data_IF_469248582943
#
_entry.id   IF_469248582943
#
_cell.length_a   1.000
_cell.length_b   1.000
_cell.length_c   1.000
_cell.angle_alpha   90.00
_cell.angle_beta   90.00
_cell.angle_gamma   90.00
#
_symmetry.space_group_name_H-M   'P 1'
#
loop_
_entity.id
_entity.type
_entity.pdbx_description
1 polymer ?
#
# COMPACT_ATOMS: atom_id res chain seq x y z
N UNK A 1 -28.84 25.13 -10.67
CA UNK A 1 -29.83 26.09 -10.06
C UNK A 1 -29.25 26.45 -8.77
N UNK A 2 -29.86 27.61 -8.50
CA UNK A 2 -29.11 28.15 -7.06
C UNK A 2 -29.65 27.82 -6.01
N UNK A 3 -29.02 27.48 -4.85
CA UNK A 3 -29.40 27.33 -3.57
C UNK A 3 -30.26 27.96 -2.74
N UNK A 4 -30.36 28.85 -3.18
CA UNK A 4 -31.98 29.78 -2.41
C UNK A 4 -32.94 29.61 -3.31
N UNK A 5 -32.96 29.08 -4.22
CA UNK A 5 -35.05 29.11 -5.13
C UNK A 5 -35.13 27.86 -4.55
N UNK A 6 -34.37 26.70 -3.94
CA UNK A 6 -34.71 25.35 -3.16
C UNK A 6 -34.92 25.43 -1.96
N UNK A 7 -34.59 26.89 -1.15
CA UNK A 7 -35.12 27.25 0.14
C UNK A 7 -36.55 27.98 0.17
N UNK A 8 -36.71 28.73 -0.69
CA UNK A 8 -38.27 29.36 -0.69
C UNK A 8 -39.35 28.61 -1.23
N UNK A 9 -38.91 27.46 -2.35
CA UNK A 9 -39.60 26.39 -2.14
C UNK A 9 -40.09 25.60 -0.88
N UNK A 10 -38.97 24.86 -0.21
CA UNK A 10 -39.05 24.03 0.95
C UNK A 10 -40.12 25.42 2.20
N UNK A 11 -39.74 26.77 2.44
CA UNK A 11 -40.23 27.21 3.11
C UNK A 11 -41.57 27.27 3.25
N UNK A 12 -42.08 27.89 1.72
CA UNK A 12 -43.69 27.53 1.56
C UNK A 12 -44.37 26.42 1.51
N UNK A 13 -43.69 24.94 1.39
CA UNK A 13 -43.96 24.09 2.01
C UNK A 13 -44.14 23.68 3.31
N UNK A 14 -43.87 24.14 3.90
CA UNK A 14 -44.03 23.71 5.81
C UNK A 14 -45.11 24.65 6.47
N UNK A 15 -44.92 25.49 5.37
CA UNK A 15 -46.26 26.71 6.04
C UNK A 15 -47.74 25.94 6.04
N UNK A 16 -47.47 25.35 4.74
CA UNK A 16 -48.95 24.34 4.51
C UNK A 16 -49.12 23.12 4.96
N UNK A 17 -48.19 22.60 6.22
CA UNK A 17 -48.49 21.64 6.97
C UNK A 17 -48.26 21.70 8.52
N UNK A 18 -48.28 22.56 8.94
CA UNK A 18 -48.15 22.29 10.56
C UNK A 18 -48.37 24.23 11.32
N UNK A 19 -50.27 24.32 11.64
CA UNK A 19 -50.08 24.87 12.18
C UNK A 19 -49.76 25.07 13.05
N UNK A 20 -48.82 26.19 13.44
CA UNK A 20 -48.65 26.31 15.36
C UNK A 20 -48.08 25.66 16.56
N UNK A 21 -46.77 25.87 16.13
CA UNK A 21 -45.76 25.29 16.70
C UNK A 21 -44.81 25.97 16.79
N UNK A 22 -44.13 26.96 17.72
CA UNK A 22 -43.12 27.74 17.49
C UNK A 22 -41.60 26.78 18.05
N UNK A 23 -41.09 26.49 16.61
CA UNK A 23 -39.45 25.95 16.93
C UNK A 23 -38.29 26.52 17.47
N UNK A 24 -37.90 26.58 18.59
CA UNK A 24 -36.82 27.30 19.42
C UNK A 24 -35.72 27.85 18.60
N UNK A 25 -35.36 28.33 18.32
CA UNK A 25 -33.91 29.05 17.96
C UNK A 25 -33.10 28.06 17.61
N UNK A 26 -32.86 26.97 18.63
CA UNK A 26 -32.20 26.31 19.20
C UNK A 26 -32.10 24.61 18.18
N UNK A 27 -33.31 24.58 17.59
CA UNK A 27 -33.42 23.50 16.75
C UNK A 27 -32.86 23.48 15.05
N UNK A 28 -32.97 24.67 14.29
CA UNK A 28 -32.55 25.77 13.21
C UNK A 28 -31.11 25.53 13.55
N UNK A 29 -30.16 25.44 14.62
CA UNK A 29 -28.75 25.33 14.36
C UNK A 29 -28.21 24.45 14.18
N UNK A 30 -28.71 23.11 14.96
CA UNK A 30 -28.18 21.81 14.83
C UNK A 30 -28.79 21.16 13.70
N UNK A 31 -29.78 21.40 13.00
CA UNK A 31 -29.99 20.97 11.48
C UNK A 31 -29.13 21.94 10.28
N UNK A 32 -28.41 23.03 10.34
CA UNK A 32 -27.70 23.45 9.70
C UNK A 32 -26.29 23.12 10.02
N UNK A 33 -26.12 22.63 11.28
CA UNK A 33 -24.26 22.43 11.71
C UNK A 33 -24.27 20.93 11.09
N UNK A 34 -25.67 20.22 11.37
CA UNK A 34 -25.24 18.57 10.55
C UNK A 34 -25.21 18.88 9.37
N UNK A 35 -25.92 19.93 8.04
CA UNK A 35 -26.28 19.69 6.50
C UNK A 35 -24.80 20.27 6.63
N UNK A 36 -24.22 21.00 6.80
CA UNK A 36 -22.77 21.70 7.15
C UNK A 36 -21.41 20.71 6.61
N UNK A 37 -21.81 19.59 7.88
CA UNK A 37 -20.93 18.87 8.29
C UNK A 37 -21.13 17.51 7.16
N UNK A 38 -22.63 17.39 6.78
CA UNK A 38 -22.50 16.50 5.55
C UNK A 38 -21.65 16.79 4.69
N UNK A 39 -22.03 18.21 4.08
CA UNK A 39 -20.79 18.26 2.91
C UNK A 39 -19.18 18.83 3.14
N UNK A 40 -18.71 18.68 4.36
CA UNK A 40 -17.31 18.28 4.55
C UNK A 40 -16.75 16.93 4.50
N UNK A 41 -17.49 15.97 4.58
CA UNK A 41 -16.39 14.79 4.28
C UNK A 41 -16.89 14.21 3.08
N UNK A 42 -15.50 14.28 2.13
CA UNK A 42 -15.40 14.00 0.56
C UNK A 42 -15.99 12.40 0.98
N UNK A 43 -17.25 11.96 0.70
CA UNK A 43 -17.67 10.63 0.47
C UNK A 43 -16.83 10.56 -1.22
N UNK A 44 -15.53 9.98 -1.34
CA UNK A 44 -15.12 9.36 -2.20
C UNK A 44 -15.41 8.27 -2.09
N UNK A 45 -16.04 7.17 -3.19
CA UNK A 45 -16.70 5.82 -3.30
C UNK A 45 -15.76 5.06 -3.05
N UNK A 46 -15.54 4.72 -1.64
CA UNK A 46 -14.63 3.67 -1.14
C UNK A 46 -14.79 2.69 -1.91
N UNK A 47 -13.70 2.76 -3.26
CA UNK A 47 -13.15 1.39 -4.12
C UNK A 47 -12.48 0.50 -3.25
N UNK A 48 -13.56 -0.27 -2.36
CA UNK A 48 -13.20 -1.69 -1.53
C UNK A 48 -12.10 -2.34 -2.05
N UNK A 49 -10.57 -2.21 -1.70
CA UNK A 49 -9.47 -2.92 -1.98
C UNK A 49 -9.76 -4.13 -1.78
N UNK A 50 -9.58 -5.08 -3.46
CA UNK A 50 -9.64 -6.34 -3.12
C UNK A 50 -7.98 -7.16 -2.94
N UNK A 51 -8.02 -8.13 -1.57
CA UNK A 51 -6.84 -8.98 -0.88
C UNK A 51 -7.78 -10.18 -1.26
N UNK A 52 -6.58 -10.82 -2.17
CA UNK A 52 -6.36 -12.26 -2.77
C UNK A 52 -5.90 -12.81 -1.10
N UNK A 53 -6.50 -14.02 -0.59
CA UNK A 53 -5.99 -14.72 0.64
C UNK A 53 -5.89 -16.43 -0.21
N UNK A 54 -4.43 -16.48 0.11
CA UNK A 54 -4.04 -18.06 -0.48
C UNK A 54 -3.14 -19.06 0.36
N UNK A 55 -4.01 -20.09 0.95
CA UNK A 55 -3.66 -20.58 1.74
C UNK A 55 -4.49 -22.14 1.58
N UNK A 56 -3.61 -23.20 1.49
CA UNK A 56 -4.28 -24.55 1.84
C UNK A 56 -5.15 -24.61 2.78
N UNK A 57 -4.88 -24.44 3.81
CA UNK A 57 -5.74 -24.56 5.64
C UNK A 57 -7.00 -23.40 5.35
N UNK A 58 -7.95 -23.86 5.33
CA UNK A 58 -9.34 -23.41 5.01
C UNK A 58 -9.75 -22.05 6.54
N UNK A 59 -9.38 -22.98 7.30
CA UNK A 59 -9.12 -22.38 8.87
C UNK A 59 -8.74 -20.33 8.65
N UNK A 60 -7.52 -20.92 8.53
CA UNK A 60 -6.61 -19.43 8.34
C UNK A 60 -7.47 -18.64 6.90
N UNK A 61 -8.21 -19.15 5.90
CA UNK A 61 -8.53 -18.44 4.74
C UNK A 61 -9.44 -17.71 5.38
N UNK A 62 -10.44 -18.57 5.69
CA UNK A 62 -11.81 -17.86 6.69
C UNK A 62 -11.63 -17.08 7.37
N UNK A 63 -11.09 -16.91 8.39
CA UNK A 63 -10.70 -16.20 10.08
C UNK A 63 -9.70 -14.85 9.31
N UNK A 64 -9.19 -15.15 8.44
CA UNK A 64 -8.55 -13.95 8.02
C UNK A 64 -9.29 -13.20 6.86
N UNK A 65 -10.23 -14.13 6.06
CA UNK A 65 -11.16 -13.03 5.13
C UNK A 65 -11.96 -12.61 6.28
N UNK A 66 -12.94 -12.95 7.15
CA UNK A 66 -13.68 -12.43 8.14
C UNK A 66 -12.82 -11.10 8.82
N UNK A 67 -11.92 -11.18 9.26
CA UNK A 67 -11.26 -9.87 9.94
C UNK A 67 -11.19 -8.94 8.39
N UNK A 68 -10.41 -9.52 7.47
CA UNK A 68 -10.34 -8.29 6.26
C UNK A 68 -12.06 -7.71 6.00
N UNK A 69 -12.83 -8.42 5.73
CA UNK A 69 -13.98 -7.87 5.64
C UNK A 69 -14.71 -6.99 6.81
N UNK A 70 -14.39 -7.01 7.83
CA UNK A 70 -14.59 -6.86 8.75
C UNK A 70 -14.07 -5.06 8.53
N UNK A 71 -12.65 -4.57 8.21
CA UNK A 71 -12.37 -3.30 7.99
C UNK A 71 -12.51 -3.08 6.59
N UNK A 72 -14.01 -3.26 5.81
CA UNK A 72 -14.24 -3.13 4.85
C UNK A 72 -13.53 -3.51 2.95
N UNK A 73 -12.50 -4.79 2.99
CA UNK A 73 -11.82 -5.07 2.18
C UNK A 73 -12.87 -6.18 1.94
N UNK A 74 -12.59 -6.12 -0.17
CA UNK A 74 -13.18 -7.24 -0.71
C UNK A 74 -12.46 -8.48 -0.61
N UNK A 75 -12.69 -9.51 -0.01
CA UNK A 75 -11.37 -10.81 -0.17
C UNK A 75 -12.14 -12.16 -1.53
N UNK A 76 -10.89 -12.33 -1.75
CA UNK A 76 -11.09 -13.57 -3.03
C UNK A 76 -10.13 -14.46 -2.60
N UNK A 77 -10.62 -15.68 -2.27
CA UNK A 77 -10.15 -17.27 -1.44
C UNK A 77 -9.83 -18.34 -2.61
N UNK A 78 -8.52 -18.65 -2.67
CA UNK A 78 -7.64 -19.28 -3.21
C UNK A 78 -6.97 -21.16 -2.42
N UNK A 79 -8.02 -22.04 -2.33
CA UNK A 79 -7.06 -23.02 -1.26
C UNK A 79 -5.70 -23.11 -2.20
N UNK A 80 -4.87 -22.88 -3.63
CA UNK A 80 -4.07 -23.48 -3.75
C UNK A 80 -3.36 -22.64 -4.49
N UNK A 81 -1.72 -22.47 -4.96
CA UNK A 81 -1.14 -22.00 -5.58
C UNK A 81 -1.72 -21.62 -7.80
N UNK A 82 -2.06 -22.48 -7.82
CA UNK A 82 -2.57 -22.70 -9.30
C UNK A 82 -3.64 -22.35 -9.88
N UNK A 83 -4.70 -22.36 -8.69
CA UNK A 83 -6.10 -21.71 -8.94
C UNK A 83 -5.76 -20.06 -8.59
N UNK A 84 -4.95 -19.69 -7.72
CA UNK A 84 -4.70 -18.50 -7.57
C UNK A 84 -4.11 -17.44 -8.85
N UNK A 85 -3.05 -18.07 -9.26
CA UNK A 85 -2.11 -17.86 -10.21
C UNK A 85 -2.99 -17.38 -11.43
N UNK A 86 -3.56 -18.26 -12.29
CA UNK A 86 -4.55 -18.46 -12.91
C UNK A 86 -5.86 -17.15 -13.08
N UNK A 87 -6.30 -17.30 -11.68
CA UNK A 87 -7.29 -16.20 -11.47
C UNK A 87 -6.56 -14.36 -11.56
N UNK A 88 -5.03 -14.35 -10.43
CA UNK A 88 -4.98 -13.26 -10.41
C UNK A 88 -3.67 -12.65 -11.92
N UNK A 89 -3.70 -13.53 -12.76
CA UNK A 89 -3.37 -12.89 -13.84
C UNK A 89 -4.61 -12.71 -15.16
N UNK A 90 -5.47 -12.98 -15.14
CA UNK A 90 -7.01 -12.62 -15.39
C UNK A 90 -7.30 -12.07 -15.15
N UNK A 91 -6.89 -11.55 -13.79
CA UNK A 91 -8.22 -10.43 -13.02
C UNK A 91 -7.47 -10.28 -11.59
N UNK A 92 -6.50 -9.19 -11.69
CA UNK A 92 -5.97 -9.13 -10.24
C UNK A 92 -6.43 -8.26 -8.91
N UNK A 93 -5.85 -8.48 -8.40
CA UNK A 93 -6.10 -7.97 -7.00
C UNK A 93 -5.02 -6.40 -6.47
N UNK A 94 -5.73 -5.98 -5.50
CA UNK A 94 -4.83 -4.82 -4.91
C UNK A 94 -4.23 -5.46 -4.55
N UNK A 95 -4.02 -6.61 -3.60
CA UNK A 95 -2.66 -7.21 -2.60
C UNK A 95 -3.25 -8.49 -2.29
N UNK A 96 -2.32 -9.45 -2.57
CA UNK A 96 -2.12 -11.29 -2.26
C UNK A 96 -1.49 -11.17 -0.72
N UNK A 97 -2.00 -11.97 -0.35
CA UNK A 97 -1.57 -12.59 0.95
C UNK A 97 -1.47 -14.12 0.86
N UNK A 98 -0.20 -14.58 0.91
CA UNK A 98 -0.04 -16.22 0.37
C UNK A 98 0.66 -16.74 1.56
N UNK A 99 0.10 -17.96 1.82
CA UNK A 99 1.31 -18.94 2.72
C UNK A 99 2.31 -19.19 1.56
N UNK A 100 3.52 -19.47 2.01
CA UNK A 100 4.33 -19.80 1.82
C UNK A 100 4.29 -21.62 1.36
N UNK A 101 4.09 -22.20 2.18
CA UNK A 101 4.23 -23.77 2.46
C UNK A 101 2.44 -24.25 2.03
N UNK A 102 2.49 -24.56 0.73
CA UNK A 102 1.28 -25.02 0.29
C UNK A 102 1.69 -26.09 -0.66
N UNK A 103 0.71 -27.57 -1.17
CA UNK A 103 1.03 -28.59 -1.64
C UNK A 103 0.82 -28.06 -3.57
N UNK A 104 1.78 -28.71 -3.99
CA UNK A 104 2.30 -28.75 -5.11
C UNK A 104 2.67 -27.09 -6.05
N UNK A 105 2.17 -26.33 -5.89
CA UNK A 105 2.43 -24.69 -6.04
C UNK A 105 2.72 -24.27 -4.82
N UNK A 106 3.78 -24.03 -3.93
CA UNK A 106 4.06 -23.11 -2.81
C UNK A 106 3.60 -21.60 -3.49
N UNK A 107 3.86 -20.95 -2.37
CA UNK A 107 3.71 -19.33 -2.19
C UNK A 107 5.02 -18.47 -3.27
N UNK A 108 6.02 -19.15 -2.83
CA UNK A 108 7.48 -18.70 -3.68
C UNK A 108 7.19 -18.48 -5.01
N UNK A 109 6.91 -19.51 -5.71
CA UNK A 109 6.86 -20.53 -7.43
C UNK A 109 5.18 -19.34 -7.74
N UNK A 110 4.46 -19.20 -6.59
CA UNK A 110 3.26 -18.16 -7.12
C UNK A 110 3.66 -17.24 -7.34
N UNK A 111 4.13 -16.31 -6.56
CA UNK A 111 4.86 -15.59 -6.66
C UNK A 111 6.03 -14.78 -7.78
N UNK A 112 6.97 -16.05 -7.99
CA UNK A 112 7.78 -15.47 -8.95
C UNK A 112 7.27 -15.79 -10.52
N UNK A 113 6.12 -16.68 -10.47
CA UNK A 113 5.33 -16.53 -11.78
C UNK A 113 4.59 -15.32 -11.90
N UNK A 114 3.98 -14.92 -10.61
CA UNK A 114 3.49 -13.65 -10.84
C UNK A 114 3.75 -12.61 -10.97
N UNK A 115 5.42 -12.34 -10.77
CA UNK A 115 6.15 -11.43 -10.95
C UNK A 115 6.77 -10.94 -12.74
N UNK A 116 6.05 -12.13 -13.58
CA UNK A 116 6.96 -12.23 -14.73
C UNK A 116 5.28 -11.08 -15.54
N UNK A 117 4.43 -10.84 -15.13
CA UNK A 117 3.20 -10.01 -15.48
C UNK A 117 2.97 -9.37 -14.54
N UNK A 118 3.05 -9.28 -13.32
CA UNK A 118 2.42 -8.22 -12.43
C UNK A 118 3.59 -8.10 -11.14
N UNK A 119 3.13 -6.19 -10.64
CA UNK A 119 3.83 -6.28 -9.66
C UNK A 119 2.90 -5.65 -8.11
N UNK A 120 2.22 -6.81 -8.05
CA UNK A 120 0.79 -6.54 -7.59
C UNK A 120 1.64 -7.13 -5.84
N UNK A 121 1.39 -5.86 -4.93
CA UNK A 121 1.91 -6.15 -3.48
C UNK A 121 1.71 -7.62 -2.95
N UNK A 122 2.52 -8.10 -2.46
CA UNK A 122 2.36 -9.49 -1.75
C UNK A 122 3.21 -9.44 -0.32
N UNK A 123 1.82 -10.03 0.74
CA UNK A 123 2.70 -10.61 1.87
C UNK A 123 2.48 -11.89 1.92
N UNK A 124 3.95 -12.28 2.23
CA UNK A 124 3.72 -13.87 3.18
C UNK A 124 3.68 -14.11 4.28
N UNK A 125 2.95 -14.78 4.40
CA UNK A 125 2.60 -15.71 5.96
C UNK A 125 3.18 -16.83 5.82
N UNK A 126 4.15 -17.24 7.13
CA UNK A 126 5.28 -18.35 7.12
C UNK A 126 5.36 -18.63 8.04
N UNK A 127 6.23 -19.93 8.41
CA UNK A 127 6.08 -20.45 9.82
C UNK A 127 7.67 -20.36 10.36
N UNK A 128 7.09 -19.92 11.67
CA UNK A 128 8.60 -19.61 12.62
C UNK A 128 10.06 -20.32 12.53
N UNK A 129 10.36 -21.51 11.52
CA UNK A 129 11.34 -22.13 11.25
C UNK A 129 12.15 -21.85 10.06
N UNK A 130 11.92 -21.11 9.41
CA UNK A 130 11.60 -20.59 8.34
C UNK A 130 12.71 -19.34 7.77
N UNK A 131 13.84 -18.85 8.48
CA UNK A 131 14.41 -17.89 8.28
C UNK A 131 15.01 -17.40 7.08
N UNK A 132 15.14 -19.13 6.05
CA UNK A 132 15.62 -18.92 5.09
C UNK A 132 14.65 -18.95 3.82
N UNK A 133 13.67 -18.83 3.84
CA UNK A 133 12.17 -18.54 3.55
C UNK A 133 11.80 -17.43 2.82
N UNK A 134 11.63 -16.67 4.16
CA UNK A 134 11.64 -15.30 4.25
C UNK A 134 12.25 -14.57 3.39
N UNK A 135 14.10 -14.76 3.76
CA UNK A 135 14.80 -13.92 2.73
C UNK A 135 14.95 -14.19 1.25
N UNK A 136 14.16 -15.56 1.24
CA UNK A 136 14.15 -15.86 -0.44
C UNK A 136 12.99 -15.24 -0.89
N UNK A 137 11.73 -14.94 -0.14
CA UNK A 137 10.62 -14.45 -0.63
C UNK A 137 10.91 -13.05 -0.83
N UNK A 138 11.04 -12.35 0.52
CA UNK A 138 12.19 -11.22 0.44
C UNK A 138 12.96 -11.28 -1.18
N UNK A 139 13.56 -11.66 -1.43
CA UNK A 139 14.13 -11.56 -2.85
C UNK A 139 14.01 -11.87 -3.76
N UNK A 140 12.18 -12.65 -3.54
CA UNK A 140 11.49 -12.90 -5.34
C UNK A 140 10.39 -11.74 -5.15
N UNK A 141 10.88 -10.40 -4.50
CA UNK A 141 9.87 -9.40 -4.81
C UNK A 141 8.45 -8.99 -3.86
N UNK A 142 8.51 -10.03 -2.62
CA UNK A 142 7.41 -9.50 -1.77
C UNK A 142 7.79 -8.51 -1.12
N UNK A 143 6.76 -7.64 -0.70
CA UNK A 143 6.65 -6.27 -0.02
C UNK A 143 6.91 -6.77 1.75
N UNK A 144 6.19 -7.76 2.43
CA UNK A 144 6.44 -7.76 3.64
C UNK A 144 6.14 -9.10 3.79
N UNK A 145 6.46 -9.88 5.29
CA UNK A 145 5.87 -11.05 5.64
C UNK A 145 5.90 -11.21 7.12
N UNK A 146 4.86 -11.76 7.23
CA UNK A 146 4.03 -12.17 8.50
C UNK A 146 4.15 -13.94 9.22
N UNK A 147 4.95 -14.04 10.22
CA UNK A 147 5.66 -15.19 11.08
C UNK A 147 4.06 -15.89 11.71
N UNK A 148 3.13 -17.21 11.20
CA UNK A 148 2.72 -17.88 12.20
C UNK A 148 3.26 -18.37 13.20
N UNK A 149 2.08 -18.53 14.49
CA UNK A 149 0.89 -17.75 14.30
C UNK A 149 1.20 -16.33 14.59
N UNK A 150 0.02 -15.37 14.12
CA UNK A 150 0.17 -14.09 13.77
C UNK A 150 -1.19 -13.24 14.47
N UNK A 151 -0.87 -11.92 15.18
CA UNK A 151 -1.78 -11.50 15.36
C UNK A 151 -2.77 -10.74 14.29
N UNK A 152 -4.30 -11.15 13.71
CA UNK A 152 -5.21 -10.58 13.03
C UNK A 152 -4.79 -8.74 12.57
N UNK A 153 -4.64 -8.48 14.07
CA UNK A 153 -4.34 -6.99 13.86
C UNK A 153 -3.56 -6.56 13.74
N UNK A 154 -2.46 -6.99 13.62
CA UNK A 154 -0.89 -7.20 12.65
C UNK A 154 -1.21 -6.93 11.22
N UNK A 155 -1.42 -8.13 10.89
CA UNK A 155 -1.80 -8.24 9.33
C UNK A 155 -2.18 -6.98 8.80
N UNK A 156 -3.78 -6.86 9.71
CA UNK A 156 -5.21 -5.74 8.97
C UNK A 156 -3.85 -4.41 9.09
N UNK A 157 -2.97 -3.87 10.11
CA UNK A 157 -2.01 -2.88 9.96
C UNK A 157 -1.04 -3.21 8.73
N UNK A 158 -0.41 -4.16 8.53
CA UNK A 158 0.41 -4.16 7.36
C UNK A 158 -0.62 -4.13 5.88
N UNK A 159 -1.64 -5.07 6.08
CA UNK A 159 -2.14 -4.47 4.48
C UNK A 159 -2.43 -2.88 4.45
N UNK A 160 -2.79 -2.44 5.14
CA UNK A 160 -3.48 -0.99 5.49
C UNK A 160 -2.22 -0.25 5.09
N UNK A 161 -1.10 -0.30 5.63
CA UNK A 161 0.07 0.32 5.19
C UNK A 161 0.29 -0.13 3.95
N UNK A 162 0.33 -1.15 3.48
CA UNK A 162 0.95 -1.62 1.78
C UNK A 162 0.13 -1.19 0.66
N UNK A 163 -1.11 -0.72 1.16
CA UNK A 163 -2.85 -0.73 0.20
C UNK A 163 -2.75 0.94 -0.10
N UNK A 164 -2.51 1.96 1.36
CA UNK A 164 -2.19 3.33 1.30
C UNK A 164 -1.12 3.67 0.45
N UNK A 165 0.08 2.45 0.62
CA UNK A 165 1.07 3.40 -0.23
C UNK A 165 0.37 3.36 -2.03
N UNK A 166 -0.02 1.81 -2.29
CA UNK A 166 -0.54 1.59 -3.83
C UNK A 166 -1.63 2.63 -4.22
N UNK A 167 -2.40 3.12 -3.48
CA UNK A 167 -3.41 4.47 -3.86
C UNK A 167 -2.91 5.69 -4.12
N UNK A 168 -1.81 5.77 -3.82
CA UNK A 168 -1.13 7.16 -4.04
C UNK A 168 -0.59 6.93 -5.54
N UNK A 169 -0.78 5.96 -6.10
CA UNK A 169 -0.75 5.32 -7.56
C UNK A 169 -1.72 5.48 -8.55
N UNK A 170 -2.86 5.41 -8.06
CA UNK A 170 -4.11 5.22 -9.10
C UNK A 170 -4.74 7.01 -9.14
N UNK A 171 -4.81 7.92 -7.98
CA UNK A 171 -5.20 9.11 -7.98
C UNK A 171 -4.63 10.04 -8.93
N UNK A 172 -3.57 9.79 -9.56
CA UNK A 172 -2.72 10.76 -10.38
C UNK A 172 -2.93 10.11 -11.99
N UNK A 173 -3.41 9.45 -12.03
CA UNK A 173 -4.19 9.49 -13.60
C UNK A 173 -5.72 10.68 -14.20
N UNK A 174 -5.89 11.27 -13.51
CA UNK A 174 -6.80 12.39 -13.35
C UNK A 174 -6.78 13.77 -13.00
N UNK A 175 -6.34 14.92 -13.73
CA UNK A 175 -5.99 15.89 -13.53
C UNK A 175 -5.01 16.77 -13.13
N UNK A 176 -4.03 17.11 -13.70
CA UNK A 176 -3.01 18.05 -13.33
C UNK A 176 -3.53 19.02 -12.42
N UNK A 177 -3.39 18.69 -11.14
CA UNK A 177 -3.81 19.62 -10.13
C UNK A 177 -1.93 20.28 -9.81
N UNK A 178 -2.23 21.80 -9.88
CA UNK A 178 -0.91 22.48 -9.60
C UNK A 178 -0.01 22.00 -8.74
N UNK A 179 -0.38 21.63 -7.34
CA UNK A 179 0.28 20.88 -6.76
C UNK A 179 0.81 19.57 -6.61
N UNK A 180 1.53 18.86 -7.70
CA UNK A 180 1.66 17.59 -8.38
C UNK A 180 3.39 17.98 -8.29
N UNK A 181 4.03 16.99 -6.85
CA UNK A 181 5.33 17.55 -6.39
C UNK A 181 6.36 16.68 -7.70
N UNK A 182 7.11 18.17 -8.09
CA UNK A 182 8.16 17.71 -9.18
C UNK A 182 9.03 16.59 -8.84
N UNK A 183 9.52 15.93 -10.66
CA UNK A 183 10.54 15.04 -10.07
C UNK A 183 11.49 15.19 -9.43
N UNK A 184 12.11 14.42 -9.11
CA UNK A 184 13.33 14.44 -8.07
C UNK A 184 14.30 13.63 -9.02
N UNK A 185 15.46 14.85 -9.09
CA UNK A 185 16.94 14.52 -10.16
C UNK A 185 17.98 14.26 -9.17
N UNK A 186 18.87 13.45 -9.24
CA UNK A 186 19.83 13.17 -8.36
C UNK A 186 20.64 12.43 -8.99
N UNK A 187 21.82 12.94 -9.40
CA UNK A 187 22.59 12.72 -10.82
C UNK A 187 22.37 11.65 -11.57
N UNK A 188 22.19 10.58 -11.75
CA UNK A 188 21.42 9.54 -12.40
C UNK A 188 20.17 8.85 -12.81
N UNK A 189 19.63 9.13 -11.03
CA UNK A 189 18.30 9.28 -10.99
C UNK A 189 17.49 9.78 -10.80
N UNK A 190 16.13 9.67 -11.59
CA UNK A 190 15.08 10.49 -11.93
C UNK A 190 14.25 9.38 -11.13
N UNK A 191 13.06 10.16 -9.84
CA UNK A 191 12.21 9.52 -9.61
C UNK A 191 11.03 10.27 -9.73
N UNK A 192 10.08 9.80 -9.61
CA UNK A 192 8.52 11.04 -10.04
C UNK A 192 7.68 9.84 -9.09
N UNK A 193 7.56 10.90 -7.69
CA UNK A 193 6.76 10.15 -6.92
C UNK A 193 5.31 10.43 -7.01
N UNK A 194 4.79 10.83 -7.98
CA UNK A 194 3.10 11.28 -8.18
C UNK A 194 2.94 9.57 -8.86
N UNK A 195 4.05 9.20 -10.08
CA UNK A 195 3.74 8.71 -10.46
C UNK A 195 4.39 7.26 -10.30
N UNK A 196 5.34 7.28 -9.11
CA UNK A 196 5.88 6.03 -8.46
C UNK A 196 6.91 5.57 -9.32
N UNK A 197 7.25 6.70 -10.50
CA UNK A 197 8.37 6.00 -11.52
C UNK A 197 9.71 6.29 -11.16
N UNK A 198 10.83 5.14 -11.40
CA UNK A 198 11.98 5.38 -11.15
C UNK A 198 13.11 4.99 -12.59
N UNK A 199 13.88 6.06 -13.15
CA UNK A 199 14.59 5.91 -13.86
C UNK A 199 16.34 5.98 -13.60
N UNK A 200 17.40 5.29 -13.66
CA UNK A 200 18.53 5.49 -13.50
C UNK A 200 19.12 5.54 -14.97
N UNK A 201 19.37 6.98 -15.31
CA UNK A 201 20.02 7.00 -16.59
C UNK A 201 19.18 6.84 -17.82
N UNK A 202 18.15 7.61 -17.82
CA UNK A 202 17.01 7.21 -18.25
C UNK A 202 16.14 6.23 -18.65
N UNK A 203 16.91 5.05 -18.39
CA UNK A 203 16.49 3.23 -18.44
C UNK A 203 15.67 3.10 -17.26
N UNK A 204 13.89 2.43 -17.36
CA UNK A 204 13.28 2.44 -16.17
C UNK A 204 13.98 1.41 -15.24
N UNK A 205 13.10 1.65 -14.16
CA UNK A 205 13.55 0.34 -13.52
C UNK A 205 12.26 -0.01 -12.22
N UNK A 206 11.81 -0.72 -12.51
CA UNK A 206 10.72 -1.38 -11.50
C UNK A 206 11.09 -1.71 -10.18
N UNK A 207 10.11 -1.02 -9.23
CA UNK A 207 10.17 -1.23 -8.01
C UNK A 207 8.93 -1.70 -7.42
N UNK A 208 8.91 -2.31 -6.33
CA UNK A 208 7.92 -2.39 -5.41
C UNK A 208 7.38 -1.00 -4.51
N UNK A 209 6.55 -1.12 -4.01
CA UNK A 209 6.12 -0.45 -3.38
C UNK A 209 7.14 0.32 -2.24
N UNK A 210 7.26 -0.50 -1.41
CA UNK A 210 8.34 -0.70 -0.11
C UNK A 210 9.37 -0.28 -0.81
N UNK A 211 10.04 -0.71 -1.49
CA UNK A 211 11.54 -0.49 -2.53
C UNK A 211 11.43 1.00 -3.02
N UNK A 212 10.32 2.10 -3.59
CA UNK A 212 10.15 3.06 -4.04
C UNK A 212 10.74 4.18 -2.89
N UNK A 213 9.49 3.49 -1.69
CA UNK A 213 9.30 4.14 -0.31
C UNK A 213 11.09 4.39 0.05
N UNK A 214 11.59 3.38 0.26
CA UNK A 214 13.24 3.17 1.16
C UNK A 214 13.95 4.12 -0.11
N UNK A 215 13.69 3.73 -1.57
CA UNK A 215 14.81 4.35 -2.54
C UNK A 215 14.68 6.02 -2.22
N UNK A 216 13.23 6.52 -2.01
CA UNK A 216 12.92 8.07 -1.87
C UNK A 216 13.21 8.22 -0.73
N UNK A 217 13.46 7.60 0.58
CA UNK A 217 13.68 8.43 1.37
C UNK A 217 14.71 8.62 1.80
N UNK A 218 16.38 7.58 1.15
CA UNK A 218 17.47 7.95 0.93
C UNK A 218 17.59 8.88 0.13
N UNK A 219 17.28 9.19 -1.24
CA UNK A 219 17.21 10.17 -2.24
C UNK A 219 16.85 11.31 -1.84
N UNK A 220 15.70 11.71 -1.26
CA UNK A 220 15.95 12.66 -0.66
C UNK A 220 16.83 13.90 0.12
N UNK A 221 17.55 13.14 0.50
CA UNK A 221 19.20 13.73 1.50
C UNK A 221 19.94 12.88 0.51
N UNK A 222 20.56 13.14 -0.18
CA UNK A 222 21.87 12.24 -0.57
C UNK A 222 23.32 12.41 0.73
N UNK A 223 23.91 11.95 1.09
CA UNK A 223 24.55 12.05 1.93
C UNK A 223 24.48 12.02 3.66
N UNK A 224 22.92 11.63 3.84
CA UNK A 224 23.15 11.52 5.00
C UNK A 224 22.21 9.96 5.80
N UNK A 225 22.83 9.30 6.64
CA UNK A 225 22.61 8.34 6.78
C UNK A 225 21.29 7.75 7.02
N UNK A 226 20.98 6.84 6.97
CA UNK A 226 19.27 6.48 7.70
C UNK A 226 19.75 5.39 8.31
N UNK A 227 19.19 5.47 9.99
CA UNK A 227 19.00 3.92 10.60
C UNK A 227 18.14 3.21 9.92
N UNK A 228 18.05 1.62 10.35
CA UNK A 228 17.41 0.72 9.56
C UNK A 228 15.92 1.14 10.33
N UNK A 229 16.14 1.38 11.54
CA UNK A 229 14.59 1.95 12.42
C UNK A 229 13.79 2.74 11.52
N UNK A 230 14.37 4.24 11.36
CA UNK A 230 14.42 5.32 10.39
C UNK A 230 13.56 4.36 9.16
N UNK A 231 14.42 3.68 8.28
CA UNK A 231 14.00 2.98 7.08
C UNK A 231 12.53 2.29 7.50
N UNK A 232 12.56 1.69 8.35
CA UNK A 232 11.23 1.08 9.12
C UNK A 232 9.96 1.77 9.39
N UNK A 233 10.34 2.84 9.58
CA UNK A 233 8.88 3.51 10.56
C UNK A 233 8.59 4.38 9.03
N UNK A 234 9.68 4.58 7.78
CA UNK A 234 9.29 5.28 6.84
C UNK A 234 8.50 4.42 5.57
N UNK A 235 8.92 2.94 5.65
CA UNK A 235 8.55 2.13 4.97
C UNK A 235 7.56 1.65 5.52
N UNK A 236 6.87 1.14 7.33
CA UNK A 236 5.92 0.40 7.66
C UNK A 236 5.07 1.59 8.44
N UNK A 237 5.46 2.93 8.54
CA UNK A 237 5.26 3.50 9.84
C UNK A 237 4.41 2.98 10.62
N UNK A 238 4.62 3.88 11.88
CA UNK A 238 4.64 3.57 13.76
C UNK A 238 4.22 2.46 14.38
N UNK A 239 3.42 2.10 13.54
CA UNK A 239 2.34 0.79 14.01
C UNK A 239 2.83 -0.62 14.19
N UNK A 240 4.07 -0.64 13.42
CA UNK A 240 4.41 -2.24 12.68
C UNK A 240 5.23 -2.69 13.51
N UNK A 241 5.93 -3.47 14.45
CA UNK A 241 7.05 -4.32 14.42
C UNK A 241 7.49 -4.86 13.83
N UNK A 242 8.44 -4.55 12.81
CA UNK A 242 9.10 -5.36 11.72
C UNK A 242 10.54 -5.41 12.30
N UNK A 243 11.40 -7.02 11.73
CA UNK A 243 12.77 -7.18 12.25
C UNK A 243 13.42 -6.51 11.13
N UNK A 244 14.81 -5.62 11.69
CA UNK A 244 15.32 -4.67 11.07
C UNK A 244 16.33 -5.23 10.02
N UNK A 245 15.88 -6.38 9.58
CA UNK A 245 16.98 -7.82 8.55
C UNK A 245 16.05 -7.45 7.44
N UNK A 246 14.39 -7.22 7.65
CA UNK A 246 13.73 -6.65 6.59
C UNK A 246 14.05 -5.55 5.41
N UNK A 247 15.08 -4.09 6.11
CA UNK A 247 15.65 -3.80 5.11
C UNK A 247 16.72 -3.93 4.99
N UNK A 248 17.55 -4.39 5.18
CA UNK A 248 18.68 -5.34 4.50
C UNK A 248 18.61 -6.12 3.10
N UNK A 249 16.81 -7.19 3.60
CA UNK A 249 16.86 -7.74 1.89
C UNK A 249 16.61 -6.95 0.71
N UNK A 250 15.42 -5.45 1.34
CA UNK A 250 15.12 -4.93 0.33
C UNK A 250 15.63 -3.53 0.12
N UNK A 251 17.38 -3.47 0.16
CA UNK A 251 18.24 -2.70 0.03
C UNK A 251 19.10 -3.57 -0.87
N UNK A 252 19.28 -5.18 -0.51
CA UNK A 252 20.16 -5.79 -1.38
C UNK A 252 19.43 -6.29 -2.93
N UNK A 253 17.66 -6.07 -2.39
CA UNK A 253 17.07 -5.90 -3.93
C UNK A 253 16.92 -4.83 -4.77
N UNK A 254 17.00 -3.56 -4.07
CA UNK A 254 17.30 -2.55 -4.63
C UNK A 254 18.49 -2.24 -5.77
N UNK A 255 19.74 -2.09 -5.00
CA UNK A 255 21.06 -3.05 -5.36
C UNK A 255 20.82 -3.91 -6.92
N UNK A 256 20.06 -4.77 -6.68
CA UNK A 256 19.79 -5.57 -7.47
C UNK A 256 19.27 -4.97 -9.16
N UNK A 257 18.49 -4.61 -8.71
CA UNK A 257 17.54 -3.75 -9.88
C UNK A 257 18.75 -3.29 -10.34
N UNK A 258 19.01 -2.15 -9.87
CA UNK A 258 19.66 -1.14 -10.44
C UNK A 258 21.09 -1.73 -11.45
N UNK A 259 21.31 -2.66 -10.22
CA UNK A 259 22.73 -3.05 -11.11
C UNK A 259 22.44 -3.84 -12.59
N UNK A 260 21.22 -4.55 -12.72
CA UNK A 260 20.44 -5.03 -14.16
C UNK A 260 20.26 -3.81 -15.07
N UNK A 261 20.20 -2.88 -14.84
CA UNK A 261 20.26 -1.92 -15.70
C UNK A 261 21.45 -0.69 -15.46
N UNK A 262 22.70 -1.01 -15.11
CA UNK A 262 23.73 -0.56 -14.98
C UNK A 262 24.40 -1.10 -13.65
N UNK A 263 25.58 -2.00 -14.77
CA UNK A 263 26.81 -2.83 -14.07
C UNK A 263 27.09 -2.23 -12.79
N UNK A 264 27.40 -1.08 -12.76
CA UNK A 264 28.31 -0.29 -11.92
C UNK A 264 27.59 0.89 -11.31
N UNK A 265 26.70 0.37 -10.67
CA UNK A 265 25.58 0.49 -9.46
C UNK A 265 26.22 0.87 -8.81
N UNK A 266 26.60 1.84 -7.63
CA UNK A 266 27.36 2.34 -6.62
C UNK A 266 26.15 2.91 -5.97
N UNK A 267 25.30 3.91 -5.98
CA UNK A 267 24.76 4.54 -5.31
C UNK A 267 23.96 4.62 -3.86
N UNK A 268 24.18 3.20 -3.42
CA UNK A 268 23.48 3.39 -2.55
C UNK A 268 24.48 2.42 -1.29
N UNK A 269 25.10 3.60 -0.41
CA UNK A 269 26.29 2.84 0.15
C UNK A 269 25.49 2.18 1.84
N UNK A 270 26.68 0.98 2.23
CA UNK A 270 26.16 0.67 3.52
C UNK A 270 27.42 1.35 4.85
N UNK A 271 26.70 1.66 5.30
CA UNK A 271 27.52 2.19 6.72
C UNK A 271 27.22 1.46 7.84
N UNK A 272 28.39 0.35 8.14
CA UNK A 272 28.14 -0.63 9.24
C UNK A 272 27.90 -0.26 11.02
N UNK A 273 27.35 -0.63 10.96
CA UNK A 273 26.73 -0.37 12.51
C UNK A 273 25.57 1.12 12.01
N UNK A 274 25.33 2.00 11.34
CA UNK A 274 25.16 3.10 11.40
C UNK A 274 23.86 2.77 10.62
N UNK A 275 23.98 2.15 9.11
CA UNK A 275 22.76 2.08 8.62
C UNK A 275 23.15 2.36 6.65
N UNK A 276 22.15 3.13 6.16
CA UNK A 276 21.87 3.16 4.85
C UNK A 276 22.19 4.73 4.22
N UNK A 277 23.03 5.46 3.13
CA UNK A 277 22.29 6.41 2.32
C UNK A 277 22.93 6.12 0.65
N UNK A 278 21.88 7.53 0.12
CA UNK A 278 22.04 7.71 -0.82
C UNK A 278 23.55 8.44 -1.33
N UNK A 279 24.35 8.45 -1.87
CA UNK A 279 25.69 8.80 -2.19
C UNK A 279 25.47 10.43 -2.67
N UNK A 280 26.46 11.03 -2.55
CA UNK A 280 26.17 12.61 -2.81
C UNK A 280 26.70 12.20 -4.61
N UNK A 281 26.13 12.92 -5.01
CA UNK A 281 26.32 12.97 -6.74
C UNK A 281 27.86 13.86 -7.18
#
# INVERSE_FOLDING_TARGET
>A
MHPIILWHLYEQSLKVKWGSYVISRFGMFFAYTALMLADCLPISPLVSATIALVDDDRNILTSVSIAMQSEGFVTRLYPDGESALKALLDNPADLGIFDIKMPRMDGLELLRRLREKSDMPVIFLTSKDEELDEAIGLALGADDYITKPFSQRLLIARVKAILRRASFRRDTTGEQTADEPEPMLRGKLEMDPARQHVRWNSKPVTLTVTEFMILEALANRPGVVRTRSQLMDIAYQDDVYVDDRTIDSHIKRLRRKFRQVDGEFSAIDTLYGAGYRFAES
#
